data_IF_590936361953
#
_entry.id   IF_590936361953
#
_cell.length_a   1.000
_cell.length_b   1.000
_cell.length_c   1.000
_cell.angle_alpha   90.00
_cell.angle_beta   90.00
_cell.angle_gamma   90.00
#
_symmetry.space_group_name_H-M   'P 1'
#
loop_
_entity.id
_entity.type
_entity.pdbx_description
1 polymer ?
#
# COMPACT_ATOMS: atom_id res chain seq x y z
N UNK A 1 0.10 -34.46 7.45
CA UNK A 1 -0.80 -33.38 6.80
C UNK A 1 -1.58 -33.85 5.43
N UNK A 2 -1.02 -33.93 4.32
CA UNK A 2 -1.45 -34.59 3.15
C UNK A 2 -2.78 -35.46 3.23
N UNK A 3 -2.36 -36.71 3.81
CA UNK A 3 -3.28 -37.72 4.29
C UNK A 3 -4.51 -37.15 4.82
N UNK A 4 -4.49 -36.71 6.01
CA UNK A 4 -5.42 -36.17 6.95
C UNK A 4 -6.20 -35.22 5.62
N UNK A 5 -5.93 -34.72 5.43
CA UNK A 5 -6.81 -33.79 4.30
C UNK A 5 -7.84 -34.65 3.05
N UNK A 6 -6.83 -35.79 2.54
CA UNK A 6 -7.45 -36.55 1.69
C UNK A 6 -8.78 -37.34 2.19
N UNK A 7 -8.58 -37.58 3.44
CA UNK A 7 -9.82 -38.67 4.54
C UNK A 7 -10.53 -37.34 4.52
N UNK A 8 -10.50 -36.68 5.08
CA UNK A 8 -11.41 -35.21 5.23
C UNK A 8 -12.17 -34.98 3.59
N UNK A 9 -11.61 -34.61 2.70
CA UNK A 9 -12.63 -34.77 1.58
C UNK A 9 -13.16 -35.83 1.04
N UNK A 10 -13.19 -37.23 1.37
CA UNK A 10 -13.59 -38.61 1.07
C UNK A 10 -14.90 -38.34 2.19
N UNK A 11 -14.80 -37.44 3.42
CA UNK A 11 -16.29 -37.51 3.92
C UNK A 11 -16.98 -36.31 3.72
N UNK A 12 -17.18 -35.52 2.65
CA UNK A 12 -17.44 -34.74 2.71
C UNK A 12 -17.53 -33.06 3.01
N UNK A 13 -16.21 -33.54 4.29
CA UNK A 13 -15.48 -32.32 4.54
C UNK A 13 -15.33 -31.29 3.75
N UNK A 14 -15.49 -30.15 3.06
CA UNK A 14 -14.75 -29.38 2.52
C UNK A 14 -14.13 -28.85 2.99
N UNK A 15 -12.75 -28.91 2.18
CA UNK A 15 -11.22 -28.55 3.27
C UNK A 15 -11.34 -26.63 3.13
N UNK A 16 -11.79 -26.21 4.58
CA UNK A 16 -11.82 -25.22 5.20
C UNK A 16 -10.84 -24.27 4.37
N UNK A 17 -10.25 -24.02 2.96
CA UNK A 17 -9.29 -22.96 2.77
C UNK A 17 -8.67 -21.81 3.82
N UNK A 18 -7.62 -22.00 4.22
CA UNK A 18 -7.62 -21.28 5.31
C UNK A 18 -7.43 -19.54 4.64
N UNK A 19 -8.66 -19.04 4.92
CA UNK A 19 -8.29 -17.37 4.19
C UNK A 19 -7.77 -16.94 5.37
N UNK A 20 -6.82 -16.10 4.64
CA UNK A 20 -6.23 -15.12 5.65
C UNK A 20 -7.06 -13.84 6.42
N UNK A 21 -6.98 -14.00 7.63
CA UNK A 21 -7.49 -12.69 8.04
C UNK A 21 -7.59 -11.20 7.26
N UNK A 22 -8.67 -10.33 7.30
CA UNK A 22 -9.00 -9.46 6.19
C UNK A 22 -7.72 -7.93 7.22
N UNK A 23 -7.02 -7.37 6.32
CA UNK A 23 -6.09 -6.49 6.50
C UNK A 23 -6.47 -5.07 6.25
N UNK A 24 -5.90 -4.24 7.26
CA UNK A 24 -6.32 -2.96 7.20
C UNK A 24 -5.03 -1.89 6.18
N UNK A 25 -5.83 -1.27 4.89
CA UNK A 25 -4.80 -1.20 3.97
C UNK A 25 -4.89 0.66 3.94
N UNK A 26 -4.25 1.48 3.96
CA UNK A 26 -3.77 3.04 3.41
C UNK A 26 -3.84 3.00 1.90
N UNK A 27 -4.50 3.83 1.27
CA UNK A 27 -4.11 4.15 0.00
C UNK A 27 -3.89 5.64 0.17
N UNK A 28 -3.19 6.16 -0.53
CA UNK A 28 -3.00 7.60 -0.95
C UNK A 28 -2.72 7.82 -2.59
N UNK A 29 -3.65 8.28 -3.12
CA UNK A 29 -3.94 8.07 -4.59
C UNK A 29 -5.23 9.13 -5.13
N UNK A 30 -4.45 9.99 -6.10
CA UNK A 30 -5.82 10.60 -6.38
C UNK A 30 -6.71 10.31 -7.71
N UNK A 31 -5.77 9.12 -8.48
CA UNK A 31 -6.76 8.35 -9.31
C UNK A 31 -7.85 7.40 -9.49
N UNK A 32 -9.07 8.04 -9.82
CA UNK A 32 -9.95 7.05 -9.34
C UNK A 32 -10.32 5.86 -9.83
N UNK A 33 -9.77 5.31 -11.35
CA UNK A 33 -9.21 4.06 -11.66
C UNK A 33 -8.35 3.17 -11.01
N UNK A 34 -7.46 3.51 -10.24
CA UNK A 34 -6.76 2.65 -9.39
C UNK A 34 -7.86 2.35 -8.00
N UNK A 35 -8.40 3.38 -7.68
CA UNK A 35 -9.16 3.17 -6.31
C UNK A 35 -10.13 2.02 -6.51
N UNK A 36 -10.58 2.00 -7.27
CA UNK A 36 -11.52 0.43 -8.28
C UNK A 36 -10.88 -0.41 -8.43
N UNK A 37 -9.57 -0.43 -8.74
CA UNK A 37 -8.62 -1.78 -8.89
C UNK A 37 -8.38 -2.07 -6.89
N UNK A 38 -7.68 -1.12 -6.81
CA UNK A 38 -7.58 -1.42 -5.12
C UNK A 38 -8.94 -2.13 -5.07
N UNK A 39 -10.02 -1.53 -4.24
CA UNK A 39 -10.92 -1.98 -3.73
C UNK A 39 -11.27 -3.67 -4.63
N UNK A 40 -11.38 -4.11 -5.61
CA UNK A 40 -11.76 -5.09 -6.26
C UNK A 40 -10.58 -6.04 -5.84
N UNK A 41 -8.70 -5.55 -5.69
CA UNK A 41 -8.45 -6.55 -5.36
C UNK A 41 -7.78 -6.99 -3.73
N UNK A 42 -8.53 -5.88 -3.01
CA UNK A 42 -8.59 -6.42 -1.84
C UNK A 42 -9.80 -6.23 -0.96
N UNK A 43 -10.82 -6.94 -2.16
CA UNK A 43 -12.38 -7.25 -1.73
C UNK A 43 -12.17 -8.00 -0.31
N UNK A 44 -12.37 -7.82 0.49
CA UNK A 44 -13.20 -8.25 1.74
C UNK A 44 -11.70 -7.52 3.16
N UNK A 45 -11.29 -6.83 2.66
CA UNK A 45 -10.15 -6.03 3.29
C UNK A 45 -11.10 -4.61 3.84
N UNK A 46 -10.39 -3.91 4.30
CA UNK A 46 -10.25 -2.47 4.78
C UNK A 46 -9.45 -1.45 4.14
N UNK A 47 -10.11 -0.32 3.50
CA UNK A 47 -9.08 0.63 2.59
C UNK A 47 -9.89 1.78 3.37
N UNK A 48 -8.98 2.22 3.78
CA UNK A 48 -8.80 3.93 4.11
C UNK A 48 -8.08 5.15 2.98
N UNK A 49 -8.89 5.77 2.38
CA UNK A 49 -8.69 6.24 0.76
C UNK A 49 -8.03 7.70 0.93
N UNK A 50 -7.08 8.44 1.04
CA UNK A 50 -6.65 9.28 1.18
C UNK A 50 -6.04 10.25 -0.40
N UNK A 51 -6.59 11.46 -0.61
CA UNK A 51 -6.44 12.37 -1.78
C UNK A 51 -4.89 13.37 -1.71
N UNK A 52 -4.83 13.55 -0.87
CA UNK A 52 -3.75 14.64 -0.32
C UNK A 52 -3.31 14.10 1.15
N UNK A 53 -1.72 15.49 1.00
CA UNK A 53 -1.02 15.25 2.09
C UNK A 53 -1.91 15.23 3.50
N UNK A 54 -2.71 15.98 3.69
CA UNK A 54 -3.24 16.55 5.06
C UNK A 54 -4.44 15.25 5.81
N UNK A 55 -4.72 14.68 4.40
CA UNK A 55 -5.80 13.66 4.58
C UNK A 55 -4.97 12.26 5.08
N UNK A 56 -3.90 12.30 4.69
CA UNK A 56 -3.08 11.30 4.68
C UNK A 56 -2.49 10.87 5.92
N UNK A 57 -1.64 12.31 6.42
CA UNK A 57 -1.09 12.60 7.70
C UNK A 57 -2.52 12.20 9.05
N UNK A 58 -3.40 12.89 8.55
CA UNK A 58 -4.77 12.28 9.94
C UNK A 58 -5.13 11.13 9.92
N UNK A 59 -5.30 10.07 8.63
CA UNK A 59 -5.70 9.09 9.15
C UNK A 59 -4.49 7.99 9.28
N UNK A 60 -3.08 8.02 8.80
CA UNK A 60 -2.12 7.41 9.12
C UNK A 60 -1.31 7.71 10.54
N UNK A 61 -1.90 9.07 11.21
CA UNK A 61 -1.72 9.24 12.44
C UNK A 61 -2.88 8.53 13.87
N UNK A 62 -4.23 8.13 13.58
CA UNK A 62 -5.29 7.91 14.02
C UNK A 62 -5.39 6.37 13.85
N UNK A 63 -4.82 5.25 12.98
CA UNK A 63 -5.38 4.37 12.31
C UNK A 63 -3.56 3.62 12.64
N UNK A 64 -4.24 2.29 12.69
CA UNK A 64 -2.80 1.55 12.30
C UNK A 64 -3.40 0.51 10.69
N UNK A 65 -2.18 0.21 10.26
CA UNK A 65 -2.39 -0.18 8.50
C UNK A 65 -1.16 -1.44 8.75
N UNK A 66 -1.90 -2.73 7.87
CA UNK A 66 -0.86 -3.46 7.90
C UNK A 66 -0.60 -3.11 6.03
N UNK A 67 -0.88 -2.35 5.37
CA UNK A 67 -0.10 -2.06 4.14
C UNK A 67 -0.25 -0.49 4.06
N UNK A 68 0.81 0.26 3.63
CA UNK A 68 0.60 1.50 2.92
C UNK A 68 0.82 1.67 1.57
N UNK A 69 -0.22 1.93 1.25
CA UNK A 69 0.38 2.28 -0.74
C UNK A 69 0.16 4.14 -0.79
N UNK A 70 1.46 4.58 -1.81
CA UNK A 70 2.02 5.76 -2.16
C UNK A 70 1.86 5.77 -3.21
N UNK A 71 1.18 6.78 -3.85
CA UNK A 71 1.55 7.82 -5.03
C UNK A 71 2.56 8.92 -4.66
N UNK A 72 3.05 9.14 -6.14
CA UNK A 72 3.68 10.45 -5.70
C UNK A 72 3.05 11.66 -6.40
N UNK A 73 2.14 11.68 -7.31
CA UNK A 73 1.57 12.80 -8.09
C UNK A 73 0.61 13.14 -7.54
N UNK A 74 -0.12 13.62 -6.94
CA UNK A 74 -1.65 14.03 -5.99
C UNK A 74 -2.77 14.80 -7.00
N UNK A 75 -2.18 16.20 -7.67
CA UNK A 75 -2.81 16.34 -9.01
C UNK A 75 -2.42 16.43 -10.49
N UNK A 76 -3.06 16.93 -11.07
CA UNK A 76 -2.95 16.63 -12.47
C UNK A 76 -1.67 17.78 -13.26
N UNK A 77 -1.42 18.63 -12.34
CA UNK A 77 -0.21 19.40 -12.27
C UNK A 77 0.81 18.89 -11.82
N UNK A 78 0.95 17.71 -11.16
CA UNK A 78 2.21 17.59 -10.74
C UNK A 78 2.60 16.44 -12.11
N UNK A 79 1.69 16.23 -12.70
CA UNK A 79 2.03 15.30 -14.19
C UNK A 79 3.19 15.87 -14.75
N UNK A 80 3.02 17.10 -14.99
CA UNK A 80 3.24 18.29 -16.02
C UNK A 80 4.61 18.98 -15.38
N UNK A 81 4.68 19.00 -14.37
CA UNK A 81 5.87 20.27 -13.78
C UNK A 81 7.16 19.44 -13.35
N UNK A 82 8.17 20.45 -13.87
CA UNK A 82 9.44 19.87 -13.78
C UNK A 82 9.79 21.00 -12.24
N UNK A 83 8.95 21.15 -11.52
CA UNK A 83 8.73 21.82 -10.31
C UNK A 83 8.40 20.94 -9.46
N UNK A 84 8.97 20.42 -8.64
CA UNK A 84 7.89 19.05 -7.71
C UNK A 84 7.53 20.34 -6.63
N UNK A 85 6.82 20.85 -6.14
CA UNK A 85 6.43 20.34 -4.57
C UNK A 85 6.02 19.67 -3.63
N UNK A 86 7.49 19.13 -3.23
CA UNK A 86 7.23 17.54 -2.52
C UNK A 86 6.54 18.08 -0.75
N UNK A 87 6.03 19.47 -0.84
CA UNK A 87 5.15 19.89 0.29
C UNK A 87 3.58 18.80 0.19
N UNK A 88 2.95 18.88 -1.30
CA UNK A 88 1.96 18.78 -1.68
C UNK A 88 1.58 16.71 -2.44
N UNK A 89 2.83 15.80 -2.55
CA UNK A 89 3.35 15.04 -3.09
C UNK A 89 3.37 14.20 -2.07
N UNK A 90 3.20 12.47 -3.10
CA UNK A 90 3.50 11.47 -1.99
C UNK A 90 4.90 11.51 -1.20
N UNK A 91 5.79 12.24 -1.84
CA UNK A 91 7.32 12.50 -0.58
C UNK A 91 6.69 13.15 0.27
N UNK A 92 6.01 13.98 0.78
CA UNK A 92 5.80 14.78 1.75
C UNK A 92 5.06 13.65 3.03
N UNK A 93 4.80 12.86 2.21
CA UNK A 93 4.19 11.43 3.38
C UNK A 93 5.55 10.73 3.50
N UNK A 94 6.17 10.57 2.47
CA UNK A 94 7.02 9.23 2.50
C UNK A 94 8.54 10.20 3.90
N UNK A 95 8.63 11.49 3.51
CA UNK A 95 9.42 12.21 4.52
C UNK A 95 8.52 12.62 6.10
N UNK A 96 7.24 12.59 6.18
CA UNK A 96 7.20 12.65 7.19
C UNK A 96 6.98 11.17 8.14
N UNK A 97 6.62 10.71 7.07
CA UNK A 97 7.03 9.17 8.37
C UNK A 97 8.48 8.53 8.28
N UNK A 98 9.38 9.01 7.54
CA UNK A 98 10.71 8.68 7.92
C UNK A 98 10.93 9.15 9.11
N UNK A 99 10.72 10.72 9.11
CA UNK A 99 10.53 11.53 10.76
C UNK A 99 9.83 11.30 12.08
N UNK A 100 9.21 10.11 11.65
CA UNK A 100 8.05 9.51 12.94
C UNK A 100 7.92 8.45 12.64
N UNK A 101 9.60 7.75 13.36
CA UNK A 101 9.49 6.03 13.68
C UNK A 101 8.55 5.29 14.45
N UNK A 102 7.59 6.06 15.01
CA UNK A 102 6.61 5.47 15.40
C UNK A 102 5.41 5.20 15.14
N UNK A 103 5.41 5.94 14.09
CA UNK A 103 3.96 5.92 13.35
C UNK A 103 4.26 4.79 12.47
N UNK A 104 2.93 3.91 12.59
CA UNK A 104 2.97 2.38 11.03
C UNK A 104 4.37 1.86 11.60
N UNK A 105 4.53 0.98 12.31
CA UNK A 105 5.75 0.29 12.91
C UNK A 105 5.90 -1.08 11.73
N UNK A 106 4.31 -1.41 11.85
CA UNK A 106 4.48 -2.83 11.28
C UNK A 106 4.20 -3.05 9.85
N UNK A 107 4.09 -1.72 9.45
CA UNK A 107 2.92 -1.84 7.84
C UNK A 107 4.48 -2.24 7.10
N UNK A 108 3.79 -2.94 5.93
CA UNK A 108 4.21 -2.81 4.74
C UNK A 108 4.26 -1.81 3.76
N UNK A 109 5.51 -0.82 3.54
CA UNK A 109 5.03 0.36 2.59
C UNK A 109 5.54 0.23 1.01
N UNK A 110 4.58 0.04 0.29
CA UNK A 110 4.71 0.12 -0.92
C UNK A 110 4.41 1.61 -2.12
N UNK A 111 5.24 1.86 -2.62
CA UNK A 111 5.16 3.41 -3.70
C UNK A 111 5.06 2.23 -5.26
N UNK A 112 3.70 3.19 -6.05
CA UNK A 112 3.19 2.52 -6.94
C UNK A 112 3.35 3.15 -8.04
N UNK A 113 3.67 4.55 -7.97
CA UNK A 113 3.57 5.85 -8.92
C UNK A 113 3.96 5.42 -10.57
N UNK A 114 4.03 5.92 -11.39
CA UNK A 114 4.44 6.09 -12.56
C UNK A 114 5.84 7.16 -12.22
N UNK A 115 5.95 7.66 -11.75
CA UNK A 115 7.19 8.83 -11.66
C UNK A 115 8.33 7.98 -10.78
N UNK A 116 8.90 7.36 -12.13
CA UNK A 116 10.23 6.34 -11.07
C UNK A 116 11.05 7.27 -10.42
N UNK A 117 11.22 8.95 -10.43
CA UNK A 117 12.75 9.49 -10.03
C UNK A 117 11.33 9.68 -8.70
N UNK A 118 10.56 10.13 -8.82
CA UNK A 118 9.40 10.37 -7.71
C UNK A 118 9.66 9.35 -6.55
N UNK A 119 9.05 7.87 -7.08
CA UNK A 119 9.42 6.98 -6.34
C UNK A 119 10.23 6.64 -5.49
N UNK A 120 11.59 6.82 -6.51
CA UNK A 120 12.81 6.41 -5.74
C UNK A 120 13.10 7.70 -4.64
N UNK A 121 13.33 8.81 -4.99
CA UNK A 121 13.76 9.83 -3.88
C UNK A 121 12.44 9.73 -2.73
N UNK A 122 11.39 8.97 -2.42
CA UNK A 122 10.41 8.51 -1.63
C UNK A 122 11.09 7.24 -0.86
N UNK A 123 11.14 5.99 -1.73
CA UNK A 123 11.83 5.21 -1.22
C UNK A 123 13.21 5.06 0.07
N UNK A 124 14.14 6.11 -0.99
CA UNK A 124 15.25 6.68 -0.47
C UNK A 124 15.33 7.08 1.00
N UNK A 125 14.05 8.27 0.83
CA UNK A 125 13.99 9.25 2.13
C UNK A 125 13.57 7.77 3.50
N UNK A 126 12.75 7.06 2.96
CA UNK A 126 12.27 6.14 3.73
C UNK A 126 12.95 5.55 4.77
N UNK A 127 14.19 5.05 3.59
CA UNK A 127 14.81 3.89 3.78
C UNK A 127 15.91 4.51 4.96
N UNK A 128 16.32 6.08 4.71
CA UNK A 128 17.24 6.57 5.62
C UNK A 128 16.64 6.61 6.85
N UNK A 129 15.20 7.25 6.86
CA UNK A 129 15.03 7.07 8.32
C UNK A 129 14.28 5.45 9.07
N UNK A 130 14.88 4.51 9.06
CA UNK A 130 15.01 3.19 9.12
C UNK A 130 13.66 2.65 8.56
N UNK A 131 13.25 2.60 7.55
CA UNK A 131 11.80 2.31 7.02
C UNK A 131 12.23 0.97 5.73
N UNK A 132 11.50 0.02 6.29
CA UNK A 132 11.31 -0.87 4.67
C UNK A 132 10.24 -0.27 3.72
N UNK A 133 11.03 0.26 2.47
CA UNK A 133 10.05 0.97 1.71
C UNK A 133 10.56 0.18 0.26
N UNK A 134 9.32 -0.33 -0.31
CA UNK A 134 9.57 -0.67 -1.70
C UNK A 134 8.88 0.09 -3.06
N UNK A 135 9.78 0.66 -4.16
CA UNK A 135 9.15 0.65 -5.68
C UNK A 135 8.35 -0.48 -5.84
N UNK A 136 7.53 -0.70 -6.34
CA UNK A 136 6.02 -1.05 -7.28
C UNK A 136 5.75 -0.45 -8.30
N UNK A 137 6.18 -0.39 -9.83
CA UNK A 137 5.55 0.18 -10.40
C UNK A 137 4.13 -0.39 -10.65
N UNK A 138 2.95 0.47 -10.53
CA UNK A 138 1.67 -0.21 -10.97
C UNK A 138 1.41 -1.27 -12.03
N UNK A 139 1.82 -1.75 -12.86
CA UNK A 139 1.28 -2.51 -14.26
C UNK A 139 1.56 -3.83 -13.05
N UNK A 140 2.49 -3.72 -12.53
CA UNK A 140 3.63 -4.84 -11.44
C UNK A 140 2.97 -5.19 -9.81
N UNK A 141 2.15 -4.69 -10.01
CA UNK A 141 1.39 -4.43 -8.27
C UNK A 141 0.46 -5.52 -8.19
N UNK A 142 -0.06 -6.01 -8.45
CA UNK A 142 -0.78 -7.59 -8.54
C UNK A 142 0.01 -8.51 -8.47
N UNK A 143 0.94 -8.67 -8.96
CA UNK A 143 1.88 -9.90 -8.83
C UNK A 143 2.68 -9.96 -7.40
N UNK A 144 3.13 -8.64 -7.00
CA UNK A 144 3.85 -7.76 -5.93
C UNK A 144 2.96 -8.55 -4.57
N UNK A 145 2.01 -8.13 -4.63
CA UNK A 145 0.32 -8.00 -3.68
C UNK A 145 0.18 -9.53 -3.22
N UNK A 146 0.24 -10.63 -4.61
CA UNK A 146 0.31 -11.62 -3.89
C UNK A 146 1.08 -12.28 -3.18
N UNK A 147 2.88 -12.00 -3.58
CA UNK A 147 3.67 -12.14 -2.97
C UNK A 147 3.45 -12.24 -1.12
N UNK A 148 2.91 -10.68 -0.94
CA UNK A 148 3.19 -10.57 0.69
C UNK A 148 1.80 -10.80 1.53
N UNK A 149 0.35 -10.76 0.43
CA UNK A 149 -0.96 -11.12 1.04
C UNK A 149 -1.67 -12.35 0.30
N UNK A 150 -1.05 -13.78 0.23
CA UNK A 150 -2.28 -14.59 -0.13
C UNK A 150 -3.44 -15.04 -0.09
N UNK A 151 -4.01 -15.00 -0.35
CA UNK A 151 -5.71 -15.62 0.01
C UNK A 151 -5.96 -17.27 -0.20
#
# INVERSE_FOLDING_TARGET
>A
MRLLNLLLTKLGFKSVSSERHPIRIFLLDDDKRRHKWFALRFKGDFIDLAHNVEQAQQLLSTNAYDAIFLDHDLHPEHYSSLNHDDTRTGFAIASWLASNPELQPASTILVHTRNADGAMRMVEEMRRGGRSAEYVPFPLLAERIKHYWKR
#
